data_IF_145337741563
#
_entry.id   IF_145337741563
#
_cell.length_a   1.000
_cell.length_b   1.000
_cell.length_c   1.000
_cell.angle_alpha   90.00
_cell.angle_beta   90.00
_cell.angle_gamma   90.00
#
_symmetry.space_group_name_H-M   'P 1'
#
loop_
_entity.id
_entity.type
_entity.pdbx_description
1 polymer ?
#
# COMPACT_ATOMS: atom_id res chain seq x y z
N UNK A 1 -22.34 -0.35 -7.36
CA UNK A 1 -21.13 -0.28 -6.70
C UNK A 1 -20.92 -0.77 -4.96
N UNK A 2 -20.54 -2.18 -4.79
CA UNK A 2 -20.21 -2.43 -3.27
C UNK A 2 -19.72 -1.12 -2.73
N UNK A 3 -20.01 -1.60 -1.33
CA UNK A 3 -19.14 -0.22 -0.18
C UNK A 3 -17.67 -0.57 -0.40
N UNK A 4 -17.11 0.96 -0.51
CA UNK A 4 -15.66 0.67 -0.41
C UNK A 4 -15.00 -0.02 0.65
N UNK A 5 -14.50 -1.01 0.92
CA UNK A 5 -13.64 -1.54 1.94
C UNK A 5 -12.28 -0.49 2.44
N UNK A 6 -12.32 -0.55 3.58
CA UNK A 6 -11.06 0.28 4.54
C UNK A 6 -10.08 -0.65 4.35
N UNK A 7 -8.58 -0.44 3.93
CA UNK A 7 -7.73 -1.04 4.19
C UNK A 7 -7.42 -1.58 5.83
N UNK A 8 -6.83 -2.91 6.31
CA UNK A 8 -6.62 -2.88 7.69
C UNK A 8 -6.49 -2.36 8.26
N UNK A 9 -5.18 -1.71 7.97
CA UNK A 9 -3.85 -1.10 8.16
C UNK A 9 -4.01 0.34 7.87
N UNK A 10 -3.69 1.41 8.38
CA UNK A 10 -2.75 2.56 7.65
C UNK A 10 -1.82 2.38 7.08
N UNK A 11 -1.60 3.09 5.96
CA UNK A 11 -0.47 3.19 5.42
C UNK A 11 0.01 4.26 4.11
N UNK A 12 1.38 4.86 4.41
CA UNK A 12 1.45 5.70 3.39
C UNK A 12 1.21 5.82 2.03
N UNK A 13 0.67 6.62 1.27
CA UNK A 13 -0.03 6.40 -0.14
C UNK A 13 -0.70 5.17 -0.53
N UNK A 14 -1.73 5.13 0.62
CA UNK A 14 -3.01 4.35 0.58
C UNK A 14 -3.88 4.93 -0.34
N UNK A 15 -4.56 4.57 -1.12
CA UNK A 15 -5.04 4.52 -2.16
C UNK A 15 -6.88 4.82 -2.02
N UNK A 16 -6.95 4.68 -0.51
CA UNK A 16 -8.76 4.52 0.04
C UNK A 16 -9.32 5.47 -0.43
N UNK A 17 -8.74 6.77 -0.25
CA UNK A 17 -9.36 8.11 -0.48
C UNK A 17 -9.77 8.49 -1.82
N UNK A 18 -8.80 7.70 -2.72
CA UNK A 18 -8.98 7.95 -4.00
C UNK A 18 -9.92 6.17 -4.77
N UNK A 19 -10.38 5.17 -3.84
CA UNK A 19 -10.80 3.95 -4.33
C UNK A 19 -11.89 4.25 -5.10
N UNK A 20 -13.55 5.06 -4.76
CA UNK A 20 -14.10 5.34 -5.41
C UNK A 20 -13.90 5.67 -7.36
N UNK A 21 -13.18 6.81 -7.14
CA UNK A 21 -12.46 6.98 -8.63
C UNK A 21 -11.42 5.96 -9.26
N UNK A 22 -10.42 5.24 -8.64
CA UNK A 22 -10.04 4.18 -9.50
C UNK A 22 -11.49 2.99 -9.63
N UNK A 23 -11.98 2.46 -8.86
CA UNK A 23 -13.17 1.31 -8.89
C UNK A 23 -14.03 2.08 -10.80
N UNK A 24 -13.94 3.25 -11.19
CA UNK A 24 -14.61 3.96 -12.20
C UNK A 24 -13.67 3.40 -13.38
N UNK A 25 -12.58 3.16 -13.51
CA UNK A 25 -11.48 3.03 -14.21
C UNK A 25 -11.00 1.56 -14.59
N UNK A 26 -10.82 1.02 -13.39
CA UNK A 26 -10.42 -0.44 -13.09
C UNK A 26 -11.67 -1.41 -13.60
N UNK A 27 -11.46 -2.77 -14.11
CA UNK A 27 -11.43 -3.56 -14.71
C UNK A 27 -12.91 -3.99 -13.92
N UNK A 28 -14.37 -4.58 -14.53
CA UNK A 28 -14.77 -5.01 -13.70
C UNK A 28 -15.23 -6.41 -14.28
N UNK A 29 -13.80 -7.05 -14.59
CA UNK A 29 -13.95 -8.20 -14.35
C UNK A 29 -12.62 -8.91 -15.18
N UNK A 30 -11.70 -9.66 -14.43
CA UNK A 30 -10.26 -9.97 -15.75
C UNK A 30 -10.08 -11.30 -14.73
N UNK A 31 -9.63 -12.40 -15.36
CA UNK A 31 -8.73 -13.71 -14.64
C UNK A 31 -7.74 -13.46 -13.52
N UNK A 32 -6.83 -12.48 -13.88
CA UNK A 32 -6.11 -12.73 -12.72
C UNK A 32 -5.66 -10.71 -13.03
N UNK A 33 -5.91 -10.08 -11.25
CA UNK A 33 -5.25 -9.10 -11.01
C UNK A 33 -4.29 -9.32 -10.43
N UNK A 34 -3.28 -8.17 -10.83
CA UNK A 34 -1.67 -7.80 -10.68
C UNK A 34 -1.71 -7.13 -9.68
N UNK A 35 -1.35 -6.69 -8.32
CA UNK A 35 -1.21 -5.76 -7.50
C UNK A 35 0.60 -5.65 -6.99
N UNK A 36 1.05 -4.98 -7.79
CA UNK A 36 2.33 -5.20 -7.71
C UNK A 36 3.50 -4.57 -6.53
N UNK A 37 2.25 -3.35 -6.36
CA UNK A 37 2.75 -2.40 -5.22
C UNK A 37 1.90 -2.46 -4.36
N UNK A 38 1.15 -3.44 -3.65
CA UNK A 38 -0.21 -3.37 -2.88
C UNK A 38 -0.57 -2.59 -1.89
N UNK A 39 1.24 -3.03 -0.99
CA UNK A 39 0.92 -1.40 0.34
C UNK A 39 -0.39 -2.09 1.12
N UNK A 40 -0.83 -1.28 1.96
CA UNK A 40 -2.06 -1.79 2.50
C UNK A 40 -3.10 -2.89 1.88
N UNK A 41 -2.78 -2.87 0.97
CA UNK A 41 -3.77 -3.72 0.04
C UNK A 41 -5.47 -3.28 -0.50
N UNK A 42 -5.29 -1.92 -0.07
CA UNK A 42 -6.43 -1.20 -0.35
C UNK A 42 -7.10 -1.63 -2.25
N UNK A 43 -6.33 -1.74 -2.84
CA UNK A 43 -6.69 -1.83 -4.30
C UNK A 43 -6.77 -3.71 -4.62
N UNK A 44 -6.27 -4.39 -4.16
CA UNK A 44 -6.27 -5.65 -3.74
C UNK A 44 -7.77 -5.98 -3.26
N UNK A 45 -8.06 -5.58 -1.65
CA UNK A 45 -9.30 -5.88 -1.69
C UNK A 45 -10.62 -5.32 -2.18
N UNK A 46 -10.76 -4.51 -2.79
CA UNK A 46 -11.69 -3.77 -3.04
C UNK A 46 -12.16 -4.35 -4.75
N UNK A 47 -10.62 -4.87 -5.28
CA UNK A 47 -10.94 -5.68 -6.75
C UNK A 47 -11.07 -6.91 -6.31
N UNK A 48 -11.51 -7.62 -4.99
CA UNK A 48 -11.59 -9.06 -4.80
C UNK A 48 -12.47 -9.39 -5.74
N UNK A 49 -13.99 -8.59 -5.76
CA UNK A 49 -15.14 -8.83 -6.62
C UNK A 49 -14.86 -9.00 -7.97
N UNK A 50 -13.96 -8.63 -8.68
CA UNK A 50 -13.64 -8.75 -9.90
C UNK A 50 -13.05 -9.40 -10.59
N UNK A 51 -11.71 -10.15 -9.77
CA UNK A 51 -11.09 -11.18 -10.10
C UNK A 51 -11.51 -12.43 -9.92
N UNK A 52 -11.24 -13.35 -10.68
CA UNK A 52 -10.99 -14.83 -10.01
C UNK A 52 -9.65 -15.01 -9.48
N UNK A 53 -8.97 -14.49 -9.58
CA UNK A 53 -7.28 -14.41 -8.95
C UNK A 53 -6.62 -13.13 -8.61
N UNK A 54 -6.07 -13.05 -7.34
CA UNK A 54 -5.51 -11.28 -7.47
C UNK A 54 -3.85 -12.34 -6.96
N UNK A 55 -2.78 -11.60 -7.57
CA UNK A 55 -1.47 -11.58 -7.36
C UNK A 55 -1.29 -10.84 -6.78
N UNK A 56 -1.00 -10.58 -5.21
CA UNK A 56 -0.49 -9.43 -4.28
C UNK A 56 0.98 -9.31 -4.41
N UNK A 57 1.79 -8.64 -4.53
CA UNK A 57 2.80 -8.31 -4.23
C UNK A 57 3.32 -6.81 -3.27
N UNK A 58 4.33 -7.07 -2.21
CA UNK A 58 4.70 -5.89 -2.03
C UNK A 58 6.43 -6.54 -1.21
N UNK A 59 7.13 -5.30 -1.48
CA UNK A 59 8.31 -5.56 -0.99
C UNK A 59 8.49 -5.99 0.29
N UNK A 60 8.25 -5.10 1.18
CA UNK A 60 7.64 -5.11 2.83
C UNK A 60 7.15 -6.77 2.98
N UNK A 61 7.93 -7.38 3.47
CA UNK A 61 7.66 -8.79 3.91
C UNK A 61 6.41 -8.68 5.18
N UNK A 62 6.12 -7.83 5.95
CA UNK A 62 5.30 -7.86 7.47
C UNK A 62 3.89 -7.41 6.34
N UNK A 63 4.12 -6.39 5.56
CA UNK A 63 2.75 -6.45 4.87
C UNK A 63 2.10 -7.44 3.77
N UNK A 64 3.18 -8.49 3.26
CA UNK A 64 2.77 -9.88 2.49
C UNK A 64 2.32 -10.65 3.91
N UNK A 65 3.11 -10.89 4.72
CA UNK A 65 2.61 -11.86 6.18
C UNK A 65 1.11 -11.05 6.45
N UNK A 66 0.93 -9.82 6.57
CA UNK A 66 -0.54 -9.41 7.20
C UNK A 66 -1.48 -9.85 6.13
N UNK A 67 -1.26 -9.66 4.71
CA UNK A 67 -2.11 -10.33 3.81
C UNK A 67 -2.33 -11.72 3.65
N UNK A 68 -1.62 -12.37 3.63
CA UNK A 68 -1.32 -13.94 3.96
C UNK A 68 -2.24 -14.43 5.18
N UNK A 69 -1.96 -13.24 6.25
CA UNK A 69 -2.49 -13.54 7.53
C UNK A 69 -4.52 -13.77 7.66
N UNK A 70 -4.75 -12.69 7.30
CA UNK A 70 -5.52 -11.85 6.42
C UNK A 70 -6.44 -12.93 5.50
N UNK A 71 -5.78 -14.10 4.53
CA UNK A 71 -6.71 -14.77 3.71
C UNK A 71 -6.51 -15.94 4.40
N UNK A 72 -6.08 -16.67 5.04
CA UNK A 72 -5.16 -17.93 5.37
C UNK A 72 -6.25 -17.94 7.14
N UNK A 73 -6.35 -17.21 7.90
CA UNK A 73 -6.45 -17.15 9.29
C UNK A 73 -8.40 -16.81 9.73
N UNK A 74 -9.15 -17.30 10.81
CA UNK A 74 -10.14 -16.53 11.51
C UNK A 74 -9.70 -14.93 11.42
N UNK A 75 -10.31 -13.65 10.55
CA UNK A 75 -9.90 -12.66 11.54
C UNK A 75 -10.39 -12.34 13.15
N UNK A 76 -11.67 -13.11 14.09
CA UNK A 76 -11.46 -13.24 14.93
C UNK A 76 -10.40 -13.31 15.79
N UNK A 77 -9.92 -14.33 15.32
CA UNK A 77 -8.56 -15.31 16.09
C UNK A 77 -7.29 -14.10 15.89
N UNK A 78 -7.40 -13.76 15.00
CA UNK A 78 -6.59 -12.67 14.94
C UNK A 78 -6.15 -11.53 15.61
N UNK A 79 -7.66 -11.15 15.63
CA UNK A 79 -7.80 -9.83 16.48
C UNK A 79 -7.50 -10.52 18.25
N UNK A 80 -8.38 -11.47 18.57
CA UNK A 80 -7.27 -11.70 19.60
C UNK A 80 -6.37 -12.42 19.56
N UNK A 81 -5.30 -12.86 18.74
CA UNK A 81 -3.66 -12.61 19.28
C UNK A 81 -3.07 -11.02 18.94
N UNK A 82 -4.08 -10.02 18.49
CA UNK A 82 -3.71 -8.55 18.63
C UNK A 82 -3.96 -7.88 20.30
N UNK A 83 -4.93 -8.29 20.88
CA UNK A 83 -5.52 -8.09 22.32
C UNK A 83 -4.71 -8.73 22.96
N UNK A 84 -4.10 -9.94 22.93
CA UNK A 84 -3.16 -10.89 23.38
C UNK A 84 -1.43 -10.15 23.71
N UNK A 85 -1.42 -9.81 22.68
CA UNK A 85 -0.10 -8.68 22.22
C UNK A 85 0.21 -7.50 23.08
N UNK A 86 -0.90 -6.44 23.31
CA UNK A 86 -1.65 -5.61 23.39
C UNK A 86 -1.25 -5.55 25.17
N UNK A 87 -1.56 -6.76 25.93
CA UNK A 87 -2.22 -6.85 26.88
C UNK A 87 -0.76 -7.51 27.79
N UNK A 88 -0.01 -8.43 27.22
CA UNK A 88 1.78 -8.96 27.59
C UNK A 88 2.55 -7.58 27.70
N UNK A 89 2.35 -6.71 26.70
CA UNK A 89 2.92 -5.60 26.75
C UNK A 89 2.80 -4.32 27.26
N UNK A 90 1.64 -4.52 27.74
CA UNK A 90 0.66 -3.31 28.70
C UNK A 90 1.05 -2.11 27.59
N UNK A 91 0.55 -2.12 26.57
CA UNK A 91 0.25 -1.20 25.46
C UNK A 91 -1.09 -0.56 25.66
N UNK A 92 -1.45 0.62 25.46
CA UNK A 92 -2.46 1.49 25.21
C UNK A 92 -2.60 2.87 24.88
N UNK A 93 -3.56 3.93 25.49
CA UNK A 93 -3.31 5.53 25.51
C UNK A 93 -2.04 6.24 26.46
N UNK A 94 -1.48 6.49 25.81
CA UNK A 94 -0.29 7.08 27.02
C UNK A 94 0.60 6.55 26.86
N UNK A 95 0.91 5.07 26.43
CA UNK A 95 1.99 3.99 27.13
C UNK A 95 3.21 3.87 26.04
N UNK A 96 4.13 5.11 26.68
CA UNK A 96 5.16 5.68 25.51
C UNK A 96 6.60 4.70 25.53
N UNK A 97 6.46 3.95 27.09
CA UNK A 97 7.95 3.28 27.33
C UNK A 97 7.68 1.89 27.01
N UNK A 98 6.18 1.56 27.12
CA UNK A 98 6.13 -0.02 26.73
C UNK A 98 6.10 0.20 25.15
N UNK A 99 5.54 1.10 24.29
CA UNK A 99 5.54 0.78 22.79
C UNK A 99 7.31 1.05 22.69
N UNK A 100 7.99 1.64 22.96
CA UNK A 100 9.40 1.88 22.73
C UNK A 100 10.13 0.46 23.33
N UNK A 101 9.91 -0.33 24.41
CA UNK A 101 10.58 -1.45 24.89
C UNK A 101 9.66 -2.66 23.17
N UNK A 102 8.54 -2.52 23.06
CA UNK A 102 7.89 -3.15 22.11
C UNK A 102 8.53 -3.34 20.82
N UNK A 103 8.37 -2.10 20.45
CA UNK A 103 9.46 -1.72 19.07
C UNK A 103 10.85 -2.18 19.13
N UNK A 104 11.45 -2.28 20.23
CA UNK A 104 13.22 -2.50 20.18
C UNK A 104 12.91 -4.13 20.30
N UNK A 105 12.17 -4.76 20.65
CA UNK A 105 11.76 -6.13 20.77
C UNK A 105 11.38 -6.87 19.29
N UNK A 106 10.57 -5.74 18.64
CA UNK A 106 9.80 -6.37 16.90
C UNK A 106 11.45 -6.05 16.06
N UNK A 107 12.26 -5.07 16.20
CA UNK A 107 13.54 -4.72 15.75
C UNK A 107 14.50 -6.07 15.96
N UNK A 108 14.94 -6.88 17.27
CA UNK A 108 15.20 -7.95 17.15
C UNK A 108 15.56 -8.83 15.52
N UNK A 109 14.36 -9.26 14.98
CA UNK A 109 14.54 -10.33 13.96
C UNK A 109 12.96 -9.71 13.43
N UNK A 110 12.51 -7.94 12.50
CA UNK A 110 11.19 -7.84 12.43
C UNK A 110 10.54 -8.30 11.17
N UNK A 111 11.52 -9.51 10.76
CA UNK A 111 10.76 -9.76 9.45
C UNK A 111 10.48 -11.95 9.85
N UNK A 112 10.38 -11.61 11.25
CA UNK A 112 9.72 -13.08 11.81
C UNK A 112 8.58 -13.46 12.93
N UNK A 113 8.06 -11.39 13.08
CA UNK A 113 7.77 -11.19 13.65
C UNK A 113 6.11 -11.62 13.30
N UNK A 114 5.01 -12.12 14.01
CA UNK A 114 3.57 -12.06 13.58
C UNK A 114 2.91 -11.28 13.06
N UNK A 115 1.58 -11.30 12.27
CA UNK A 115 0.67 -10.73 12.14
C UNK A 115 0.09 -9.33 13.14
N UNK A 116 -0.16 -10.34 14.30
CA UNK A 116 -0.78 -9.49 15.37
C UNK A 116 0.60 -8.77 16.19
N UNK A 117 1.19 -8.68 15.89
CA UNK A 117 2.50 -7.97 16.63
C UNK A 117 2.53 -6.96 15.47
N UNK A 118 2.67 -7.04 14.11
CA UNK A 118 2.94 -6.15 13.00
C UNK A 118 1.44 -4.82 13.48
N UNK A 119 0.27 -5.56 13.54
CA UNK A 119 -0.78 -4.82 13.47
C UNK A 119 -0.60 -3.54 14.68
N UNK A 120 -0.05 -4.32 16.14
CA UNK A 120 -0.44 -3.95 16.97
C UNK A 120 0.86 -2.37 17.22
N UNK A 121 2.05 -2.62 16.32
CA UNK A 121 3.38 -1.58 16.08
C UNK A 121 2.29 -0.52 15.30
N UNK A 122 1.65 -1.10 14.36
CA UNK A 122 1.42 0.26 13.42
C UNK A 122 0.34 1.12 14.14
N UNK A 123 -0.62 0.38 14.56
CA UNK A 123 -1.96 1.13 15.62
C UNK A 123 -1.27 1.75 16.59
N UNK A 124 -0.37 1.71 17.63
CA UNK A 124 0.72 2.41 18.96
C UNK A 124 1.46 3.22 17.86
N UNK A 125 2.06 3.34 16.90
CA UNK A 125 2.97 4.47 16.28
C UNK A 125 2.36 5.42 15.90
N UNK A 126 2.98 6.79 15.75
CA UNK A 126 2.54 7.87 15.48
C UNK A 126 1.77 8.21 14.32
N UNK A 127 0.76 8.52 14.27
CA UNK A 127 -0.09 8.60 13.14
C UNK A 127 -0.40 7.21 12.35
N UNK A 128 -0.41 5.99 13.34
CA UNK A 128 -0.27 4.65 12.68
C UNK A 128 -0.15 4.18 11.58
N UNK A 129 1.78 5.11 11.49
CA UNK A 129 2.05 4.32 10.00
C UNK A 129 3.85 4.29 10.40
N UNK A 130 4.28 2.78 9.84
CA UNK A 130 4.99 2.52 10.11
C UNK A 130 6.49 3.66 8.90
N UNK A 131 7.44 3.72 9.87
CA UNK A 131 8.71 4.38 9.28
C UNK A 131 9.76 3.12 9.19
N UNK A 132 10.94 3.29 8.45
CA UNK A 132 11.71 2.13 8.08
C UNK A 132 13.13 2.95 8.42
N UNK A 133 14.52 2.71 8.87
CA UNK A 133 15.65 3.44 9.04
C UNK A 133 15.81 3.05 7.22
N UNK A 134 17.17 4.37 7.08
CA UNK A 134 17.34 4.36 5.22
C UNK A 134 17.75 2.24 4.81
N UNK A 135 18.24 1.82 5.98
CA UNK A 135 18.45 0.22 5.06
C UNK A 135 17.42 -0.29 4.81
N UNK A 136 15.89 0.18 5.65
CA UNK A 136 14.78 -0.73 5.21
C UNK A 136 14.54 -2.05 6.27
N UNK A 137 15.95 -2.07 7.34
CA UNK A 137 16.12 -2.95 8.29
C UNK A 137 15.57 -3.24 9.83
N UNK A 138 15.13 -1.99 9.94
CA UNK A 138 14.54 -1.42 11.36
C UNK A 138 13.04 -0.66 11.24
N UNK A 139 12.39 -0.72 12.07
CA UNK A 139 11.41 0.41 12.47
C UNK A 139 11.55 1.27 13.39
N UNK A 140 11.42 2.52 12.90
CA UNK A 140 11.93 3.57 13.57
C UNK A 140 10.97 4.43 13.75
N UNK A 141 9.39 4.25 13.90
CA UNK A 141 8.78 4.89 14.32
C UNK A 141 8.76 5.22 15.59
N UNK A 142 8.10 6.73 15.78
CA UNK A 142 7.91 6.81 16.95
C UNK A 142 6.36 6.65 17.86
N UNK A 143 6.11 6.69 19.10
CA UNK A 143 4.95 6.32 19.95
C UNK A 143 4.14 7.66 19.22
N UNK A 144 2.67 6.97 19.18
CA UNK A 144 1.57 7.96 18.77
C UNK A 144 1.01 8.64 20.07
N UNK A 145 1.53 8.10 21.70
CA UNK A 145 0.89 8.73 22.73
C UNK A 145 -0.16 8.27 23.04
N UNK A 146 -1.53 9.45 23.52
CA UNK A 146 -2.53 8.70 23.35
C UNK A 146 -3.52 9.07 22.13
N UNK A 147 -3.00 9.46 21.23
CA UNK A 147 -3.85 9.49 19.78
C UNK A 147 -3.75 8.74 19.01
N UNK A 148 -2.54 7.70 19.26
CA UNK A 148 -2.94 6.26 18.31
C UNK A 148 -2.34 4.67 19.13
N UNK A 149 -3.70 4.65 19.66
CA UNK A 149 -3.80 2.72 19.80
C UNK A 149 -4.46 2.03 19.16
N UNK A 150 -4.40 0.56 19.30
CA UNK A 150 -5.79 -0.07 19.15
C UNK A 150 -6.78 0.45 19.56
N UNK A 151 -7.85 0.35 18.85
CA UNK A 151 -9.49 0.15 19.71
C UNK A 151 -10.59 -0.29 18.81
N UNK A 152 -11.45 -0.68 19.63
CA UNK A 152 -12.35 -1.56 18.95
C UNK A 152 -12.98 -1.32 17.80
N UNK A 153 -13.30 -0.13 17.26
CA UNK A 153 -13.35 0.60 16.29
C UNK A 153 -12.69 -0.02 14.78
N UNK A 154 -11.49 -0.49 15.28
CA UNK A 154 -10.62 -0.85 14.10
C UNK A 154 -11.29 -2.35 13.44
N UNK A 155 -11.31 -3.33 14.78
CA UNK A 155 -11.61 -4.63 14.26
C UNK A 155 -12.60 -5.11 12.73
N UNK A 156 -13.79 -4.45 13.07
CA UNK A 156 -14.57 -4.25 11.58
C UNK A 156 -13.80 -4.10 10.46
N UNK A 157 -12.63 -3.80 10.10
CA UNK A 157 -12.04 -3.20 8.97
C UNK A 157 -11.37 -4.40 8.94
N UNK A 158 -10.32 -5.06 9.76
CA UNK A 158 -10.29 -6.41 9.57
C UNK A 158 -10.94 -7.52 9.20
N UNK A 159 -11.98 -7.52 9.42
CA UNK A 159 -12.93 -8.77 9.88
C UNK A 159 -13.45 -8.54 7.85
N UNK A 160 -13.72 -6.55 7.49
CA UNK A 160 -14.20 -6.72 6.35
C UNK A 160 -12.73 -6.60 5.01
N UNK A 161 -11.82 -6.77 5.63
CA UNK A 161 -10.74 -6.95 4.71
C UNK A 161 -10.51 -8.49 4.47
N UNK A 162 -10.28 -9.31 5.71
CA UNK A 162 -10.14 -10.86 5.82
C UNK A 162 -11.54 -11.12 4.61
N UNK A 163 -12.35 -11.05 5.09
CA UNK A 163 -13.77 -11.51 4.41
C UNK A 163 -13.41 -11.55 2.96
N UNK A 164 -12.97 -10.03 2.78
CA UNK A 164 -13.08 -9.73 0.72
C UNK A 164 -11.98 -10.74 -0.02
N UNK A 165 -10.87 -10.73 1.03
CA UNK A 165 -9.59 -11.33 0.12
C UNK A 165 -9.79 -12.96 0.27
N UNK A 166 -11.00 -13.61 0.82
CA UNK A 166 -11.42 -14.73 1.02
C UNK A 166 -12.39 -15.28 0.20
N UNK A 167 -13.04 -14.41 -1.23
CA UNK A 167 -13.41 -14.60 -2.39
C UNK A 167 -12.80 -15.03 -3.45
N UNK A 168 -11.45 -14.45 -3.77
CA UNK A 168 -10.88 -14.68 -4.87
C UNK A 168 -9.69 -15.67 -4.60
N UNK A 169 -9.19 -16.85 -5.37
CA UNK A 169 -7.61 -17.16 -5.45
C UNK A 169 -6.53 -15.89 -4.88
N UNK A 170 -6.03 -15.99 -4.01
CA UNK A 170 -4.64 -15.17 -3.31
C UNK A 170 -3.62 -15.88 -3.80
N UNK A 171 -2.16 -15.22 -4.55
CA UNK A 171 -1.19 -15.40 -4.49
C UNK A 171 -0.56 -14.20 -3.82
N UNK A 172 0.34 -14.59 -3.01
CA UNK A 172 1.58 -13.48 -2.19
C UNK A 172 2.90 -13.58 -2.81
N UNK A 173 3.58 -12.84 -2.82
CA UNK A 173 4.89 -12.81 -3.30
C UNK A 173 5.69 -10.72 -2.40
N UNK A 174 6.74 -11.39 -2.05
CA UNK A 174 7.40 -10.68 -1.34
C UNK A 174 8.54 -9.94 -2.23
N UNK A 175 8.74 -9.64 -3.48
CA UNK A 175 9.56 -9.49 -4.65
C UNK A 175 9.93 -7.85 -4.81
N UNK A 176 11.10 -7.47 -5.00
CA UNK A 176 11.59 -6.38 -5.28
C UNK A 176 10.93 -5.92 -6.99
N UNK A 177 11.13 -4.67 -6.97
CA UNK A 177 10.48 -4.54 -8.64
C UNK A 177 11.54 -5.58 -10.02
N UNK A 178 12.79 -5.47 -9.58
CA UNK A 178 13.67 -6.32 -10.18
C UNK A 178 13.68 -7.52 -10.69
N UNK A 179 12.76 -8.09 -9.75
CA UNK A 179 12.64 -9.47 -9.65
C UNK A 179 11.16 -9.95 -9.64
N UNK A 180 10.34 -9.25 -10.06
CA UNK A 180 8.73 -9.05 -10.69
C UNK A 180 9.06 -10.03 -11.64
N UNK A 181 7.96 -10.98 -11.86
CA UNK A 181 8.06 -11.34 -13.74
C UNK A 181 7.39 -10.64 -14.59
N UNK A 182 6.93 -9.64 -15.17
CA UNK A 182 6.12 -9.08 -16.03
C UNK A 182 5.85 -9.94 -17.35
N UNK A 183 6.56 -10.51 -17.51
CA UNK A 183 6.31 -12.13 -18.37
C UNK A 183 5.02 -13.13 -18.03
N UNK A 184 4.83 -12.86 -17.21
CA UNK A 184 3.66 -13.79 -16.51
C UNK A 184 2.09 -13.39 -16.66
N UNK A 185 2.34 -12.11 -16.80
CA UNK A 185 0.40 -11.18 -17.23
C UNK A 185 0.16 -12.05 -18.65
N UNK A 186 -0.65 -12.47 -18.90
CA UNK A 186 -1.53 -12.65 -20.10
C UNK A 186 -2.70 -11.55 -20.66
N UNK A 187 -3.12 -11.90 -21.54
CA UNK A 187 -4.37 -11.06 -22.21
C UNK A 187 -5.66 -11.66 -21.45
N UNK A 188 -6.26 -10.95 -20.80
CA UNK A 188 -7.68 -11.29 -19.91
C UNK A 188 -6.89 -10.69 -18.08
N UNK A 189 -5.41 -10.95 -18.50
CA UNK A 189 -5.45 -10.25 -17.05
C UNK A 189 -5.26 -8.72 -16.97
N UNK A 190 -5.43 -8.31 -15.49
CA UNK A 190 -4.48 -7.12 -15.29
C UNK A 190 -3.86 -6.68 -14.17
N UNK A 191 -3.37 -5.76 -15.01
CA UNK A 191 -1.99 -5.28 -13.80
C UNK A 191 -2.29 -4.14 -13.73
N UNK A 192 -2.04 -3.57 -11.92
CA UNK A 192 -1.95 -2.76 -11.03
C UNK A 192 -0.72 -1.99 -10.83
N UNK A 193 -0.35 -0.86 -10.57
CA UNK A 193 1.00 -0.35 -10.15
C UNK A 193 0.19 1.07 -9.23
N UNK A 194 1.33 0.86 -8.62
CA UNK A 194 1.32 2.10 -7.49
C UNK A 194 2.96 1.82 -6.62
N UNK A 195 3.38 2.61 -7.75
CA UNK A 195 5.00 2.87 -7.48
C UNK A 195 5.27 3.96 -6.02
N UNK A 196 6.73 4.15 -5.43
CA UNK A 196 7.14 5.01 -5.28
C UNK A 196 6.92 6.28 -6.05
N UNK A 197 6.54 7.21 -5.72
CA UNK A 197 6.28 8.78 -6.83
C UNK A 197 7.30 9.40 -6.96
N UNK A 198 8.61 9.63 -7.99
CA UNK A 198 9.34 10.07 -8.31
C UNK A 198 9.24 11.46 -7.50
N UNK A 199 8.39 12.32 -8.03
CA UNK A 199 7.97 13.65 -8.17
C UNK A 199 7.88 13.89 -5.71
N UNK A 200 7.63 13.01 -5.45
CA UNK A 200 6.91 13.21 -4.16
C UNK A 200 8.30 13.68 -3.16
N UNK A 201 9.59 13.50 -3.89
CA UNK A 201 10.72 14.39 -3.20
C UNK A 201 11.04 12.83 -2.13
N UNK A 202 12.42 13.50 -0.91
CA UNK A 202 12.95 13.18 0.25
C UNK A 202 11.65 11.91 0.41
N UNK A 203 10.93 10.82 0.25
CA UNK A 203 10.30 9.80 1.42
C UNK A 203 11.42 8.64 1.78
N UNK A 204 10.68 7.97 2.41
CA UNK A 204 11.08 6.91 3.19
C UNK A 204 11.33 6.14 1.67
N UNK A 205 10.67 6.25 0.68
CA UNK A 205 10.71 4.92 -0.58
C UNK A 205 11.63 5.73 -1.35
N UNK A 206 12.30 6.84 -1.30
CA UNK A 206 13.42 7.54 -2.37
C UNK A 206 14.88 7.11 -2.30
N UNK A 207 14.59 6.05 -1.06
CA UNK A 207 16.28 5.22 -1.46
C UNK A 207 16.71 4.27 -2.18
N UNK A 208 14.98 3.60 -2.67
CA UNK A 208 14.66 2.62 -3.11
C UNK A 208 14.37 2.69 -4.37
N UNK A 209 14.10 3.99 -4.56
CA UNK A 209 13.36 4.45 -5.82
C UNK A 209 13.46 5.78 -6.41
N UNK A 210 14.10 5.69 -7.70
CA UNK A 210 14.90 7.04 -8.50
C UNK A 210 14.56 6.59 -10.15
N UNK A 211 15.42 7.91 -10.88
CA UNK A 211 15.21 7.47 -12.71
C UNK A 211 15.36 6.19 -13.00
N UNK A 212 16.51 5.39 -12.42
CA UNK A 212 16.32 4.16 -13.34
C UNK A 212 15.43 3.12 -12.59
N UNK A 213 15.00 3.01 -11.77
CA UNK A 213 13.51 2.32 -11.27
C UNK A 213 12.55 2.81 -12.30
N UNK A 214 12.19 3.80 -12.47
CA UNK A 214 10.98 4.80 -12.96
C UNK A 214 11.64 4.33 -14.52
N UNK A 215 12.74 4.04 -15.58
CA UNK A 215 12.74 3.95 -16.61
C UNK A 215 12.34 2.41 -16.66
N UNK A 216 13.06 1.51 -15.79
CA UNK A 216 13.01 0.14 -15.85
C UNK A 216 11.17 -0.23 -15.97
N UNK A 217 10.49 0.15 -14.93
CA UNK A 217 9.25 -0.10 -15.02
C UNK A 217 8.62 0.40 -16.16
N UNK A 218 8.94 1.62 -16.71
CA UNK A 218 8.13 1.99 -17.78
C UNK A 218 8.25 1.13 -19.14
N UNK A 219 9.28 0.90 -19.35
CA UNK A 219 9.45 -0.26 -20.05
C UNK A 219 8.87 -1.68 -20.27
N UNK A 220 8.61 -2.33 -19.06
CA UNK A 220 8.00 -3.43 -18.44
C UNK A 220 6.76 -3.25 -18.92
N UNK A 221 5.73 -1.70 -18.65
CA UNK A 221 4.72 -1.63 -19.04
C UNK A 221 4.35 -1.43 -20.58
N UNK A 222 5.24 -0.90 -21.05
CA UNK A 222 5.15 -1.12 -22.95
C UNK A 222 5.49 -2.34 -22.86
N UNK A 223 6.65 -3.30 -22.60
CA UNK A 223 6.06 -4.47 -23.24
C UNK A 223 4.75 -4.97 -22.95
N UNK A 224 4.20 -5.33 -21.44
CA UNK A 224 2.78 -5.58 -21.26
C UNK A 224 1.85 -4.83 -22.62
N UNK A 225 1.82 -3.61 -22.87
CA UNK A 225 1.07 -2.92 -24.00
C UNK A 225 1.18 -3.86 -25.45
N UNK A 226 2.55 -4.57 -25.40
CA UNK A 226 2.89 -5.21 -27.09
C UNK A 226 2.29 -6.34 -27.02
N UNK A 227 1.82 -6.63 -25.83
CA UNK A 227 1.64 -8.37 -25.69
C UNK A 227 -0.20 -8.37 -25.28
N UNK A 228 -0.91 -7.43 -24.95
CA UNK A 228 -1.85 -7.07 -25.30
C UNK A 228 -2.44 -6.99 -23.84
N UNK A 229 -1.55 -6.59 -23.00
CA UNK A 229 -2.22 -7.18 -21.43
C UNK A 229 -2.64 -5.94 -20.61
N UNK A 230 -3.41 -5.13 -20.26
CA UNK A 230 -4.35 -4.26 -19.51
C UNK A 230 -3.73 -3.66 -18.48
N UNK A 231 -3.34 -2.26 -18.40
CA UNK A 231 -2.52 -2.21 -17.41
C UNK A 231 -3.41 -0.85 -16.69
N UNK A 232 -3.16 -0.51 -15.86
CA UNK A 232 -2.74 1.01 -15.16
C UNK A 232 -2.28 1.51 -13.81
N UNK A 233 -1.67 2.68 -13.98
CA UNK A 233 -0.54 3.46 -13.64
C UNK A 233 -0.71 4.48 -12.73
N UNK A 234 -1.11 3.89 -11.30
CA UNK A 234 -1.42 5.77 -10.59
C UNK A 234 -0.09 6.02 -9.89
N UNK A 235 0.10 7.85 -10.43
CA UNK A 235 1.71 7.95 -10.06
C UNK A 235 1.22 9.42 -9.87
N UNK A 236 2.21 10.68 -9.60
CA UNK A 236 1.88 11.96 -9.56
C UNK A 236 2.49 12.67 -10.70
N UNK A 237 2.37 13.13 -11.75
CA UNK A 237 2.99 13.70 -12.73
C UNK A 237 3.74 15.37 -12.44
N UNK A 238 3.01 15.72 -10.86
CA UNK A 238 3.75 17.13 -10.72
C UNK A 238 3.45 16.51 -8.78
N UNK A 239 4.27 17.16 -7.90
CA UNK A 239 4.26 16.76 -6.57
C UNK A 239 5.27 18.33 -5.70
N UNK A 240 4.77 19.03 -5.19
CA UNK A 240 5.30 20.06 -4.10
C UNK A 240 6.42 20.62 -5.17
N UNK A 241 5.73 20.97 -5.96
CA UNK A 241 6.99 21.96 -7.06
C UNK A 241 7.98 21.16 -7.89
N UNK A 242 7.72 19.32 -7.58
CA UNK A 242 8.82 19.11 -8.57
C UNK A 242 7.80 18.07 -9.39
N UNK A 243 8.41 18.00 -10.80
CA UNK A 243 7.98 17.56 -12.06
C UNK A 243 8.16 16.32 -12.66
N UNK A 244 7.53 14.81 -12.48
CA UNK A 244 8.05 13.69 -13.23
C UNK A 244 8.38 13.86 -14.60
N UNK A 245 9.35 14.41 -15.12
CA UNK A 245 9.06 14.81 -16.35
C UNK A 245 9.53 13.30 -17.10
N UNK A 246 9.84 12.22 -16.94
CA UNK A 246 10.13 11.11 -17.05
C UNK A 246 8.54 10.37 -17.30
N UNK A 247 8.16 10.38 -16.52
CA UNK A 247 6.42 9.31 -16.07
C UNK A 247 5.77 11.10 -17.56
N UNK A 248 5.78 12.39 -17.35
CA UNK A 248 4.99 12.82 -18.54
C UNK A 248 5.39 12.90 -19.84
N UNK A 249 6.59 12.23 -19.81
CA UNK A 249 6.84 12.19 -21.67
C UNK A 249 6.19 11.09 -21.90
N UNK A 250 6.25 10.14 -20.82
CA UNK A 250 6.23 8.46 -21.42
C UNK A 250 4.58 8.42 -21.38
N UNK A 251 4.17 9.02 -20.52
CA UNK A 251 2.43 9.02 -20.91
C UNK A 251 1.59 9.38 -21.48
N UNK A 252 2.12 10.64 -22.80
CA UNK A 252 1.64 10.94 -23.76
C UNK A 252 1.45 10.16 -24.79
N UNK A 253 1.79 8.45 -24.79
CA UNK A 253 1.06 7.54 -25.59
C UNK A 253 0.17 6.51 -25.19
N UNK A 254 -0.14 7.16 -23.61
CA UNK A 254 -1.44 6.54 -23.31
C UNK A 254 -2.29 7.26 -22.59
N UNK A 255 -3.65 6.86 -22.14
CA UNK A 255 -4.52 7.67 -21.60
C UNK A 255 -4.11 7.91 -20.33
N UNK A 256 -4.62 9.33 -19.67
CA UNK A 256 -4.16 9.91 -18.59
C UNK A 256 -5.17 10.97 -18.07
N UNK A 257 -5.76 10.59 -16.54
CA UNK A 257 -6.70 10.40 -16.05
C UNK A 257 -6.83 11.28 -14.72
N UNK A 258 -6.80 12.62 -15.05
CA UNK A 258 -6.28 13.59 -13.45
C UNK A 258 -7.31 12.61 -12.19
N UNK A 259 -6.64 12.31 -11.20
CA UNK A 259 -7.62 11.78 -9.84
C UNK A 259 -7.50 12.92 -9.12
N UNK A 260 -8.94 13.32 -8.63
CA UNK A 260 -8.83 14.49 -7.65
C UNK A 260 -8.90 13.95 -6.30
N UNK A 261 -7.58 14.83 -5.74
CA UNK A 261 -7.32 14.43 -4.36
C UNK A 261 -7.62 16.07 -3.53
N UNK A 262 -8.72 16.23 -2.48
CA UNK A 262 -8.68 17.19 -1.90
C UNK A 262 -7.69 17.06 -0.57
N UNK A 263 -6.81 17.58 -0.67
CA UNK A 263 -6.00 17.32 0.50
C UNK A 263 -5.62 18.52 1.23
N UNK A 264 -6.46 19.33 1.21
CA UNK A 264 -7.02 20.85 2.11
C UNK A 264 -6.84 20.71 3.58
N UNK A 265 -6.79 19.67 4.31
CA UNK A 265 -6.53 19.20 5.81
C UNK A 265 -5.28 18.59 5.84
N UNK A 266 -4.27 17.67 5.15
CA UNK A 266 -2.85 17.09 5.45
C UNK A 266 -2.30 17.95 5.76
N UNK A 267 -1.00 17.58 6.68
CA UNK A 267 -0.16 18.25 7.43
C UNK A 267 1.22 17.85 5.93
N UNK A 268 0.96 17.41 5.06
CA UNK A 268 1.80 16.77 3.74
C UNK A 268 2.24 17.98 2.67
N UNK A 269 1.12 19.19 2.77
CA UNK A 269 0.69 19.84 2.28
C UNK A 269 1.84 21.34 2.37
N UNK A 270 2.06 21.82 3.63
CA UNK A 270 2.33 22.73 4.15
C UNK A 270 4.18 22.70 4.10
N UNK A 271 4.85 22.69 2.52
CA UNK A 271 6.25 23.09 2.51
C UNK A 271 6.30 24.55 2.56
N UNK A 272 7.57 25.03 3.23
CA UNK A 272 7.63 26.44 3.45
C UNK A 272 6.33 27.07 3.50
N UNK A 273 5.53 27.19 3.99
CA UNK A 273 4.46 28.01 3.93
C UNK A 273 3.78 28.42 2.84
N UNK A 274 3.64 27.52 1.86
CA UNK A 274 3.19 27.35 0.48
C UNK A 274 2.32 25.96 -0.19
N UNK A 275 0.99 26.10 0.14
CA UNK A 275 0.08 25.52 -0.32
C UNK A 275 0.60 24.99 -2.13
N UNK A 276 1.32 24.08 -2.21
CA UNK A 276 2.03 23.36 -3.31
C UNK A 276 1.30 22.22 -4.15
N UNK A 277 0.08 22.79 -4.94
CA UNK A 277 -0.58 21.36 -5.66
C UNK A 277 0.44 20.51 -6.23
N UNK A 278 -0.64 19.01 -5.98
CA UNK A 278 -0.22 17.42 -6.62
C UNK A 278 -1.57 17.53 -7.42
N UNK A 279 -0.89 17.08 -8.61
CA UNK A 279 -1.62 16.06 -9.63
C UNK A 279 -0.82 14.92 -10.05
N UNK A 280 -2.19 14.35 -9.12
CA UNK A 280 -2.09 12.58 -8.92
C UNK A 280 -2.82 12.59 -10.66
N UNK A 281 -2.61 10.79 -11.17
CA UNK A 281 -3.18 10.64 -12.77
C UNK A 281 -2.86 9.26 -12.44
N UNK A 282 -4.25 8.49 -13.08
CA UNK A 282 -4.25 7.00 -13.64
C UNK A 282 -3.82 7.22 -14.95
N UNK A 283 -3.01 6.38 -15.45
CA UNK A 283 -2.16 6.19 -16.54
C UNK A 283 -2.67 4.49 -17.00
N UNK A 284 -3.49 4.73 -17.97
CA UNK A 284 -4.34 3.41 -18.59
C UNK A 284 -3.28 3.12 -20.22
N UNK A 285 -3.55 1.42 -20.64
CA UNK A 285 -3.53 1.51 -21.74
C UNK A 285 -4.50 1.26 -22.88
N UNK A 286 -5.79 1.35 -22.36
CA UNK A 286 -7.35 1.26 -23.04
C UNK A 286 -8.17 1.98 -22.75
#
# INVERSE_FOLDING_TARGET
LSSIIQPPVNYTGSKYRLMGQLLEHLPQGCETFYDYFGGSGCVSINMSEYANKIVYNDRDKNLVKLMQSLYSQDPVELIKEVHSVIEQWGMGCGKKDEFHAFREYFNLDPFNKTSAEFITLIFHSFSSAIRYNVAGTKITSSSGGDQAFFRDSHEPRIIKASNALKQPEMEFTALDLYNIDFDKPQPLDFVYIDPPYLASGKTMYSQFWGEEQEYYLLEKLDQLNERGVDFAVSNALYSKGKVNSILEGWAKQYNTIDLNISYKNSSHQVYEGKDLPTREVLITNY
#
